data_IF_091477864110
#
_entry.id   IF_091477864110
#
_cell.length_a   1.000
_cell.length_b   1.000
_cell.length_c   1.000
_cell.angle_alpha   90.00
_cell.angle_beta   90.00
_cell.angle_gamma   90.00
#
_symmetry.space_group_name_H-M   'P 1'
#
loop_
_entity.id
_entity.type
_entity.pdbx_description
1 polymer ?
#
# COMPACT_ATOMS: atom_id res chain seq x y z
N UNK A 1 4.41 -10.82 -9.30
CA UNK A 1 5.57 -9.82 -9.19
C UNK A 1 5.24 -9.23 -10.89
N UNK A 2 5.70 -10.44 -11.76
CA UNK A 2 5.91 -10.02 -12.96
C UNK A 2 5.24 -9.04 -13.66
N UNK A 3 3.46 -8.96 -13.40
CA UNK A 3 2.26 -8.60 -13.78
C UNK A 3 2.67 -6.96 -13.62
N UNK A 4 2.95 -6.88 -12.04
CA UNK A 4 3.33 -5.88 -11.34
C UNK A 4 4.21 -4.65 -11.78
N UNK A 5 5.60 -5.37 -12.17
CA UNK A 5 6.77 -4.50 -12.30
C UNK A 5 6.08 -4.12 -13.87
N UNK A 6 5.40 -5.21 -14.90
CA UNK A 6 5.12 -4.21 -16.34
C UNK A 6 4.06 -3.40 -15.91
N UNK A 7 3.25 -3.16 -15.08
CA UNK A 7 2.50 -2.14 -14.88
C UNK A 7 3.13 -1.03 -14.18
N UNK A 8 4.09 -0.77 -13.52
CA UNK A 8 4.96 0.52 -13.23
C UNK A 8 5.90 0.94 -14.24
N UNK A 9 6.29 -0.32 -15.28
CA UNK A 9 7.01 0.22 -16.32
C UNK A 9 5.70 0.90 -17.45
N UNK A 10 4.64 0.29 -17.48
CA UNK A 10 3.60 1.68 -18.22
C UNK A 10 3.40 2.31 -18.00
N UNK A 11 3.08 2.73 -16.70
CA UNK A 11 2.66 3.65 -16.15
C UNK A 11 3.48 4.90 -16.01
N UNK A 12 4.84 4.33 -16.25
CA UNK A 12 6.38 5.25 -15.77
C UNK A 12 6.33 5.75 -17.64
N UNK A 13 6.04 4.79 -18.28
CA UNK A 13 6.54 5.21 -19.75
C UNK A 13 5.24 5.96 -20.14
N UNK A 14 4.38 6.14 -19.95
CA UNK A 14 2.79 6.61 -20.62
C UNK A 14 2.04 7.31 -19.67
N UNK A 15 2.23 7.29 -18.26
CA UNK A 15 1.20 8.64 -17.42
C UNK A 15 1.84 10.34 -17.95
N UNK A 16 0.69 10.14 -18.61
CA UNK A 16 0.05 11.66 -18.72
C UNK A 16 0.89 12.94 -17.82
N UNK A 17 0.50 14.11 -17.98
CA UNK A 17 0.88 15.35 -17.17
C UNK A 17 0.42 15.50 -15.88
N UNK A 18 -0.89 15.75 -16.61
CA UNK A 18 -2.01 15.24 -15.56
C UNK A 18 -2.48 14.37 -14.56
N UNK A 19 -2.00 13.26 -15.19
CA UNK A 19 -1.67 12.05 -14.27
C UNK A 19 -0.59 12.02 -13.41
N UNK A 20 0.06 12.27 -13.60
CA UNK A 20 1.32 13.23 -12.60
C UNK A 20 1.09 13.82 -11.83
N UNK A 21 0.09 14.74 -12.20
CA UNK A 21 -0.37 16.05 -11.26
C UNK A 21 -1.19 15.56 -10.25
N UNK A 22 -2.15 14.09 -10.90
CA UNK A 22 -2.63 13.74 -9.94
C UNK A 22 -2.26 12.69 -8.72
N UNK A 23 -1.61 11.98 -9.11
CA UNK A 23 -0.38 11.47 -8.74
C UNK A 23 0.65 12.01 -7.45
N UNK A 24 0.97 13.38 -7.62
CA UNK A 24 1.26 14.36 -6.51
C UNK A 24 0.31 14.53 -5.63
N UNK A 25 -0.72 14.86 -6.15
CA UNK A 25 -1.84 15.51 -5.19
C UNK A 25 -2.14 14.11 -4.71
N UNK A 26 -2.55 13.30 -4.81
CA UNK A 26 -2.73 11.94 -3.81
C UNK A 26 -1.61 11.20 -2.57
N UNK A 27 -0.56 11.21 -3.02
CA UNK A 27 0.62 11.45 -2.20
C UNK A 27 0.78 12.86 -0.93
N UNK A 28 0.51 13.78 -1.45
CA UNK A 28 0.13 15.08 -1.17
C UNK A 28 -1.36 15.10 -0.25
N UNK A 29 -2.53 14.44 -0.48
CA UNK A 29 -3.67 14.11 0.26
C UNK A 29 -3.50 12.91 1.40
N UNK A 30 -2.45 11.94 1.32
CA UNK A 30 -2.36 10.74 1.75
C UNK A 30 -1.46 11.18 3.16
N UNK A 31 -0.64 12.33 2.93
CA UNK A 31 0.76 13.01 4.27
C UNK A 31 -0.47 14.02 4.94
N UNK A 32 -1.31 14.45 4.24
CA UNK A 32 -2.14 15.53 5.40
C UNK A 32 -3.35 14.37 5.92
N UNK A 33 -3.57 14.02 5.64
CA UNK A 33 -4.63 12.64 5.77
C UNK A 33 -3.89 11.77 7.38
N UNK A 34 -2.97 11.97 7.61
CA UNK A 34 -1.99 11.66 9.10
C UNK A 34 -2.59 12.30 9.79
N UNK A 35 -2.19 14.12 9.65
CA UNK A 35 -2.28 14.44 10.76
C UNK A 35 -4.06 14.82 11.36
N UNK A 36 -5.26 13.97 10.20
CA UNK A 36 -6.30 14.15 10.48
C UNK A 36 -6.57 13.24 11.81
N UNK A 37 -5.70 11.81 12.21
CA UNK A 37 -5.60 10.62 12.73
C UNK A 37 -7.17 10.09 12.52
N UNK A 38 -7.13 10.23 11.53
CA UNK A 38 -8.47 9.14 10.87
C UNK A 38 -7.97 7.92 10.00
N UNK A 39 -8.09 6.89 10.48
CA UNK A 39 -7.61 4.97 9.92
C UNK A 39 -8.26 4.97 9.27
N UNK A 40 -9.75 5.37 8.34
CA UNK A 40 -10.41 5.22 7.39
C UNK A 40 -9.83 6.29 5.97
N UNK A 41 -9.88 7.46 6.36
CA UNK A 41 -9.48 8.63 5.77
C UNK A 41 -8.19 7.84 4.97
N UNK A 42 -7.26 7.59 6.09
CA UNK A 42 -5.81 7.28 5.90
C UNK A 42 -5.74 6.04 4.81
N UNK A 43 -6.04 4.98 4.91
CA UNK A 43 -6.34 3.70 4.36
C UNK A 43 -7.14 4.14 2.74
N UNK A 44 -8.12 5.40 2.60
CA UNK A 44 -8.72 5.53 1.54
C UNK A 44 -7.67 6.39 0.76
N UNK A 45 -6.84 7.38 1.37
CA UNK A 45 -6.18 7.99 0.70
C UNK A 45 -4.64 7.01 -0.06
N UNK A 46 -4.48 6.02 0.83
CA UNK A 46 -3.73 5.36 0.22
C UNK A 46 -3.71 4.73 -0.87
N UNK A 47 -5.55 4.00 -0.80
CA UNK A 47 -5.61 3.46 -2.12
C UNK A 47 -5.83 4.20 -3.12
N UNK A 48 -6.26 5.45 -3.03
CA UNK A 48 -6.33 6.40 -4.51
C UNK A 48 -5.05 6.73 -4.58
N UNK A 49 -3.94 6.95 -4.03
CA UNK A 49 -2.57 6.83 -4.79
C UNK A 49 -2.27 5.92 -5.63
N UNK A 50 -2.01 4.49 -5.30
CA UNK A 50 -2.16 3.42 -6.10
C UNK A 50 -3.11 3.54 -6.94
N UNK A 51 -4.36 3.87 -7.40
CA UNK A 51 -5.12 3.54 -8.27
C UNK A 51 -4.72 4.38 -9.20
N UNK A 52 -4.15 5.51 -9.11
CA UNK A 52 -3.72 6.68 -10.44
C UNK A 52 -2.47 5.85 -11.51
N UNK A 53 -1.24 5.46 -10.50
CA UNK A 53 -0.46 4.26 -10.89
C UNK A 53 -1.21 3.17 -11.86
N UNK A 54 -2.15 2.39 -11.15
CA UNK A 54 -3.16 0.80 -11.98
C UNK A 54 -3.61 1.37 -13.11
N UNK A 55 -4.37 2.63 -13.09
CA UNK A 55 -5.30 3.29 -14.14
C UNK A 55 -4.18 3.45 -15.31
N UNK A 56 -2.93 4.59 -15.24
CA UNK A 56 -2.18 4.77 -15.91
C UNK A 56 -1.41 3.89 -16.67
N UNK A 57 -1.21 2.61 -16.25
CA UNK A 57 -0.43 1.29 -16.62
C UNK A 57 -1.42 1.17 -18.05
N UNK A 58 -2.57 1.02 -17.75
CA UNK A 58 -3.39 0.65 -18.81
C UNK A 58 -3.46 -0.65 -18.76
N UNK A 59 -3.02 -1.64 -17.72
CA UNK A 59 -3.42 -3.22 -17.43
C UNK A 59 -5.01 -2.96 -16.94
N UNK A 60 -5.79 -3.32 -17.81
CA UNK A 60 -7.09 -4.08 -17.58
C UNK A 60 -7.09 -5.64 -17.01
N UNK A 61 -6.44 -6.17 -17.24
CA UNK A 61 -6.34 -7.23 -15.90
C UNK A 61 -5.80 -7.41 -14.64
N UNK A 62 -4.80 -6.64 -14.67
CA UNK A 62 -4.65 -6.39 -13.50
C UNK A 62 -5.52 -5.02 -12.36
N UNK A 63 -6.03 -4.32 -13.32
CA UNK A 63 -7.02 -3.27 -12.39
C UNK A 63 -8.73 -4.56 -12.41
N UNK A 64 -8.65 -5.24 -13.30
CA UNK A 64 -10.13 -6.28 -12.79
C UNK A 64 -9.70 -7.30 -11.57
N UNK A 65 -8.18 -7.58 -11.07
CA UNK A 65 -8.15 -8.72 -10.24
C UNK A 65 -8.10 -7.54 -8.95
N UNK A 66 -7.36 -6.97 -8.77
CA UNK A 66 -7.87 -5.60 -7.75
C UNK A 66 -8.78 -5.19 -7.21
N UNK A 67 -9.50 -4.75 -8.59
CA UNK A 67 -11.08 -4.90 -7.67
C UNK A 67 -11.72 -5.91 -7.48
N UNK A 68 -11.62 -7.01 -7.55
CA UNK A 68 -12.36 -7.95 -7.13
C UNK A 68 -11.55 -8.49 -5.84
N UNK A 69 -10.38 -7.79 -5.72
CA UNK A 69 -9.37 -8.29 -3.92
C UNK A 69 -10.04 -6.95 -3.55
N UNK A 70 -10.42 -5.60 -4.07
CA UNK A 70 -10.70 -4.39 -3.45
C UNK A 70 -11.00 -4.42 -1.84
N UNK A 71 -11.62 -5.48 -1.04
CA UNK A 71 -12.34 -5.17 0.26
C UNK A 71 -10.89 -6.08 1.07
N UNK A 72 -10.60 -7.10 0.39
CA UNK A 72 -9.60 -7.52 1.04
C UNK A 72 -8.07 -6.81 1.53
N UNK A 73 -7.46 -5.99 0.63
CA UNK A 73 -6.60 -5.29 0.42
C UNK A 73 -7.07 -4.00 1.11
N UNK A 74 -7.69 -3.40 1.00
CA UNK A 74 -8.51 -2.71 2.19
C UNK A 74 -8.28 -2.99 3.47
N UNK A 75 -8.42 -3.68 3.69
CA UNK A 75 -8.55 -4.51 5.55
C UNK A 75 -6.90 -5.15 5.80
N UNK A 76 -6.53 -5.20 4.73
CA UNK A 76 -4.88 -5.03 5.17
C UNK A 76 -4.00 -3.89 5.34
N UNK A 77 -4.52 -2.91 4.24
CA UNK A 77 -4.15 -1.40 4.54
C UNK A 77 -4.58 -0.97 5.80
N UNK A 78 -5.77 -0.97 5.95
CA UNK A 78 -6.14 -0.39 7.37
C UNK A 78 -5.37 -1.04 8.79
N UNK A 79 -4.93 -2.77 8.79
CA UNK A 79 -4.29 -3.06 9.59
C UNK A 79 -2.96 -2.72 9.60
N UNK A 80 -2.38 -2.48 8.36
CA UNK A 80 -0.92 -1.76 8.06
C UNK A 80 -0.34 -0.73 8.44
N UNK A 81 -1.60 0.41 8.71
CA UNK A 81 -1.55 1.59 8.96
C UNK A 81 -2.03 1.65 10.29
N UNK A 82 -2.15 1.07 11.16
CA UNK A 82 -2.55 1.20 12.43
C UNK A 82 -1.43 1.68 13.48
N UNK A 83 0.14 1.16 12.79
CA UNK A 83 1.43 1.30 13.31
C UNK A 83 2.12 3.06 12.80
N UNK A 84 1.90 3.84 13.86
CA UNK A 84 2.37 4.87 13.20
C UNK A 84 3.88 4.99 12.59
N UNK A 85 4.59 4.87 13.21
CA UNK A 85 6.02 4.67 12.21
C UNK A 85 6.19 4.26 10.89
N UNK A 86 5.40 3.40 10.57
CA UNK A 86 4.34 2.56 9.42
C UNK A 86 4.03 3.72 8.34
N UNK A 87 3.61 5.10 9.02
CA UNK A 87 2.93 6.35 8.22
C UNK A 87 3.83 6.88 7.43
N UNK A 88 5.21 7.53 8.24
CA UNK A 88 5.77 8.19 7.77
C UNK A 88 7.06 7.48 7.12
N UNK A 89 7.29 6.05 7.25
CA UNK A 89 8.00 5.49 5.70
C UNK A 89 7.02 5.60 4.90
N UNK A 90 5.88 5.20 4.34
CA UNK A 90 5.21 5.54 3.62
C UNK A 90 5.15 6.73 3.18
N UNK A 91 4.57 7.47 3.62
CA UNK A 91 5.15 9.13 3.17
C UNK A 91 6.39 9.32 2.24
N UNK A 92 7.63 8.76 2.83
CA UNK A 92 8.65 8.65 1.69
C UNK A 92 8.63 7.96 0.78
N UNK A 93 8.45 6.66 0.90
CA UNK A 93 8.06 5.69 -0.74
C UNK A 93 6.74 6.01 -1.32
N UNK A 94 5.82 6.86 -0.76
CA UNK A 94 5.37 7.86 -1.87
C UNK A 94 5.81 8.59 -2.99
N UNK A 95 6.73 9.39 -2.13
CA UNK A 95 7.55 10.64 -2.12
C UNK A 95 8.65 10.12 -3.41
N UNK A 96 9.02 9.54 -3.10
CA UNK A 96 10.26 8.96 -3.60
C UNK A 96 10.05 8.03 -5.39
N UNK A 97 8.56 7.10 -4.81
CA UNK A 97 8.03 6.71 -5.72
C UNK A 97 7.40 7.44 -7.25
N UNK A 98 6.80 8.70 -6.85
CA UNK A 98 6.25 10.00 -7.30
C UNK A 98 7.50 10.46 -7.92
N UNK A 99 8.32 10.87 -7.29
CA UNK A 99 9.46 11.33 -8.26
C UNK A 99 10.17 10.37 -8.97
N UNK A 100 10.38 9.05 -8.77
CA UNK A 100 10.80 8.37 -10.13
C UNK A 100 9.70 7.86 -11.29
N UNK A 101 8.23 7.83 -11.02
CA UNK A 101 7.70 8.20 -12.43
C UNK A 101 7.71 9.55 -12.53
N UNK A 102 7.96 10.67 -12.08
CA UNK A 102 7.88 11.69 -12.98
C UNK A 102 9.13 12.00 -13.92
N UNK A 103 10.64 11.56 -13.23
CA UNK A 103 11.89 11.61 -14.03
C UNK A 103 11.86 10.30 -14.76
N UNK A 104 10.76 9.86 -14.95
CA UNK A 104 10.60 8.08 -16.05
C UNK A 104 11.88 7.26 -16.05
N UNK A 105 12.13 7.52 -14.65
CA UNK A 105 13.45 6.37 -13.84
C UNK A 105 12.65 4.60 -13.81
N UNK A 106 12.70 4.39 -14.71
CA UNK A 106 11.89 3.01 -15.17
C UNK A 106 12.07 1.81 -13.74
N UNK A 107 13.60 1.55 -13.80
CA UNK A 107 14.51 1.15 -12.68
C UNK A 107 14.37 1.32 -11.59
N UNK A 108 14.26 2.45 -11.14
CA UNK A 108 13.92 3.36 -10.09
C UNK A 108 12.59 2.98 -9.71
N UNK A 109 11.98 2.99 -10.07
CA UNK A 109 10.48 2.64 -10.17
C UNK A 109 10.08 1.39 -9.49
N UNK A 110 10.90 0.44 -10.04
CA UNK A 110 10.25 -0.73 -10.20
C UNK A 110 10.60 -0.97 -8.68
N UNK A 111 12.33 -1.05 -8.75
CA UNK A 111 12.76 -1.20 -7.26
C UNK A 111 12.42 -0.49 -5.71
N UNK A 112 11.25 0.86 -6.27
CA UNK A 112 10.61 0.89 -5.03
C UNK A 112 9.40 0.60 -5.46
N UNK A 113 8.38 0.34 -5.93
CA UNK A 113 7.67 -0.52 -5.86
C UNK A 113 7.69 -1.70 -5.36
N UNK A 114 8.94 -3.01 -5.36
CA UNK A 114 8.67 -3.93 -5.20
C UNK A 114 9.40 -3.67 -3.61
N UNK A 115 10.45 -2.86 -2.90
CA UNK A 115 10.28 -2.47 -1.60
C UNK A 115 9.17 -1.97 -1.23
N UNK A 116 8.64 -1.49 -1.56
CA UNK A 116 7.22 -0.57 -1.18
C UNK A 116 6.26 -2.26 -0.48
N UNK A 117 5.98 -2.96 -1.60
CA UNK A 117 5.19 -4.38 -1.46
C UNK A 117 5.65 -5.31 -0.18
N UNK A 118 7.24 -5.63 -0.37
CA UNK A 118 7.70 -6.34 0.48
C UNK A 118 7.65 -5.72 2.10
N UNK A 119 7.69 -4.76 2.14
CA UNK A 119 7.69 -3.25 3.82
C UNK A 119 5.91 -4.18 4.11
N UNK A 120 5.12 -3.84 2.94
CA UNK A 120 4.14 -4.03 3.47
C UNK A 120 3.26 -5.73 3.71
N UNK A 121 3.91 -6.70 3.16
CA UNK A 121 4.00 -7.89 2.92
C UNK A 121 4.73 -8.28 4.57
N UNK A 122 5.64 -7.91 4.73
CA UNK A 122 6.77 -8.62 5.94
C UNK A 122 5.66 -7.96 7.32
N UNK A 123 5.61 -6.35 6.85
CA UNK A 123 4.33 -5.97 7.94
C UNK A 123 2.93 -6.83 8.60
N UNK A 124 2.26 -6.88 7.34
CA UNK A 124 1.07 -8.23 7.61
C UNK A 124 1.39 -9.38 8.06
N UNK A 125 2.39 -10.11 7.82
CA UNK A 125 2.93 -11.38 8.29
C UNK A 125 3.32 -11.19 9.85
N UNK A 126 3.84 -10.59 10.20
CA UNK A 126 4.11 -9.81 11.59
C UNK A 126 2.44 -9.66 12.24
N UNK A 127 1.87 -8.93 11.77
CA UNK A 127 0.42 -8.87 12.45
C UNK A 127 -0.12 -9.85 12.82
N UNK A 128 -0.30 -11.20 11.71
CA UNK A 128 -0.65 -11.65 11.94
C UNK A 128 -0.26 -12.98 13.12
N UNK A 129 1.40 -13.22 12.61
CA UNK A 129 2.11 -13.97 13.37
C UNK A 129 1.50 -13.60 15.23
N UNK A 130 1.62 -12.80 15.35
CA UNK A 130 1.15 -11.89 17.07
C UNK A 130 -0.63 -11.90 17.42
N UNK A 131 -1.31 -12.00 16.38
CA UNK A 131 -2.40 -12.86 16.48
C UNK A 131 -2.89 -13.69 16.64
N UNK A 132 -2.01 -14.32 16.28
CA UNK A 132 -2.08 -16.07 16.51
C UNK A 132 -1.25 -16.73 17.32
N UNK A 133 -0.19 -16.12 18.16
CA UNK A 133 0.26 -15.88 19.23
C UNK A 133 -0.61 -15.63 20.53
N UNK A 134 -1.26 -14.49 20.46
CA UNK A 134 -2.88 -14.26 21.44
C UNK A 134 -3.68 -15.04 21.44
N UNK A 135 -3.88 -15.65 20.49
CA UNK A 135 -4.82 -16.61 20.19
C UNK A 135 -4.70 -17.87 21.31
N UNK A 136 -3.52 -18.66 20.77
CA UNK A 136 -2.86 -19.58 21.36
C UNK A 136 -2.85 -19.23 22.68
N UNK A 137 -2.25 -18.10 23.60
CA UNK A 137 -2.21 -17.67 25.27
C UNK A 137 -3.56 -17.68 25.52
N UNK A 138 -4.67 -17.08 25.08
CA UNK A 138 -5.57 -17.04 25.40
C UNK A 138 -6.67 -18.35 25.89
N UNK A 139 -6.44 -19.04 24.52
CA UNK A 139 -6.49 -20.83 24.60
C UNK A 139 -5.93 -21.23 25.78
N UNK A 140 -4.65 -20.95 26.17
CA UNK A 140 -4.14 -22.37 27.09
C UNK A 140 -4.82 -21.32 29.26
N UNK A 141 -4.82 -20.38 29.07
CA UNK A 141 -5.65 -19.50 30.16
C UNK A 141 -6.79 -20.03 30.54
N UNK A 142 -7.80 -20.28 29.55
CA UNK A 142 -8.78 -20.98 29.39
C UNK A 142 -9.05 -22.20 30.24
N UNK A 143 -7.86 -23.13 29.54
CA UNK A 143 -7.51 -24.22 29.69
C UNK A 143 -6.93 -24.92 31.19
N UNK A 144 -6.25 -23.72 32.01
CA UNK A 144 -6.23 -23.62 32.82
C UNK A 144 -6.87 -23.31 34.50
N UNK A 145 -8.31 -22.12 33.68
CA UNK A 145 -8.82 -21.48 34.75
C UNK A 145 -9.72 -22.58 35.14
N UNK A 146 -10.12 -23.75 34.00
CA UNK A 146 -10.64 -24.66 34.50
C UNK A 146 -11.00 -26.30 35.23
N UNK A 147 -9.89 -26.06 35.80
CA UNK A 147 -8.84 -26.75 36.71
C UNK A 147 -8.84 -26.52 37.92
#
# INVERSE_FOLDING_TARGET
>A
YTTLFRSIEKACARMTEEEMRRLWLAAKEFEHTIAEGNLVKLAEADVAFHEVIYQASDNKRLIQVLNNMREQIYRYRVEYLKEGETRDVLVKEHEELTKAIRERDVERAKQLSFQHIENQRMAIMRSIEAEDAERERAEKEKSRGHR
#
